data_IF_584912316763
#
_entry.id   IF_584912316763
#
_cell.length_a   1.000
_cell.length_b   1.000
_cell.length_c   1.000
_cell.angle_alpha   90.00
_cell.angle_beta   90.00
_cell.angle_gamma   90.00
#
_symmetry.space_group_name_H-M   'P 1'
#
loop_
_entity.id
_entity.type
_entity.pdbx_description
1 polymer ?
#
# COMPACT_ATOMS: atom_id res chain seq x y z
N UNK A 1 19.88 22.02 -2.93
CA UNK A 1 19.59 20.81 -1.56
C UNK A 1 18.94 19.64 -1.87
N UNK A 2 17.66 19.87 -2.50
CA UNK A 2 16.95 18.69 -3.32
C UNK A 2 17.20 17.94 -4.34
N UNK A 3 17.67 18.60 -4.93
CA UNK A 3 18.51 17.82 -6.13
C UNK A 3 19.76 17.13 -6.18
N UNK A 4 20.20 17.36 -4.65
CA UNK A 4 20.93 16.22 -4.39
C UNK A 4 20.99 14.81 -3.80
N UNK A 5 19.24 15.01 -3.08
CA UNK A 5 19.33 13.81 -2.07
C UNK A 5 18.28 13.05 -3.16
N UNK A 6 17.77 13.43 -4.53
CA UNK A 6 16.71 12.88 -5.72
C UNK A 6 18.07 12.04 -6.64
N UNK A 7 19.26 13.22 -6.77
CA UNK A 7 20.36 12.37 -7.25
C UNK A 7 21.49 11.79 -6.08
N UNK A 8 21.11 11.63 -5.28
CA UNK A 8 22.11 10.25 -4.41
C UNK A 8 20.77 9.29 -4.26
N UNK A 9 20.09 9.06 -4.59
CA UNK A 9 19.04 7.49 -4.07
C UNK A 9 18.90 7.18 -5.42
N UNK A 10 19.50 7.96 -6.41
CA UNK A 10 19.55 7.36 -8.03
C UNK A 10 21.32 7.56 -8.73
N UNK A 11 22.25 8.04 -7.71
CA UNK A 11 23.22 8.57 -7.84
C UNK A 11 24.52 8.23 -6.84
N UNK A 12 24.81 7.10 -7.04
CA UNK A 12 26.47 6.41 -6.28
C UNK A 12 27.18 6.44 -5.17
N UNK A 13 26.56 6.28 -4.44
CA UNK A 13 27.34 5.40 -3.81
C UNK A 13 26.85 3.71 -3.24
N UNK A 14 27.25 2.97 -3.50
CA UNK A 14 28.29 2.30 -4.07
C UNK A 14 28.10 1.01 -5.10
N UNK A 15 29.15 0.56 -6.29
CA UNK A 15 28.19 -0.19 -7.01
C UNK A 15 27.83 -1.35 -6.71
N UNK A 16 26.34 -1.54 -7.44
CA UNK A 16 25.89 -3.24 -6.98
C UNK A 16 25.47 -3.10 -8.32
N UNK A 17 26.08 -4.15 -8.98
CA UNK A 17 25.88 -4.30 -10.61
C UNK A 17 24.34 -4.60 -10.75
N UNK A 18 24.02 -3.43 -11.81
CA UNK A 18 22.52 -3.45 -12.56
C UNK A 18 22.17 -4.45 -13.57
N UNK A 19 22.78 -5.77 -13.12
CA UNK A 19 22.23 -6.93 -13.96
C UNK A 19 22.08 -8.09 -12.68
N UNK A 20 22.39 -8.31 -11.42
CA UNK A 20 22.34 -9.58 -10.63
C UNK A 20 21.00 -9.33 -9.95
N UNK A 21 20.07 -10.04 -10.51
CA UNK A 21 18.52 -10.46 -9.79
C UNK A 21 18.41 -10.52 -8.01
N UNK A 22 19.43 -9.91 -7.93
CA UNK A 22 19.44 -10.14 -6.13
C UNK A 22 18.03 -8.96 -5.40
N UNK A 23 17.66 -9.35 -5.03
CA UNK A 23 16.22 -8.61 -4.56
C UNK A 23 17.09 -8.10 -3.56
N UNK A 24 17.07 -6.47 -2.76
CA UNK A 24 17.41 -5.51 -1.96
C UNK A 24 16.77 -5.78 -0.94
N UNK A 25 17.25 -6.49 0.59
CA UNK A 25 16.83 -6.33 1.88
C UNK A 25 16.84 -5.47 2.20
N UNK A 26 15.76 -4.84 3.18
CA UNK A 26 15.70 -3.76 4.22
C UNK A 26 16.93 -4.10 5.22
N UNK A 27 17.16 -4.96 5.47
CA UNK A 27 18.25 -5.47 6.47
C UNK A 27 20.13 -4.64 5.56
N UNK A 28 19.94 -4.91 4.82
CA UNK A 28 21.08 -4.91 3.76
C UNK A 28 21.36 -3.13 3.67
N UNK A 29 20.27 -2.32 4.15
CA UNK A 29 20.04 -0.96 3.69
C UNK A 29 20.86 0.24 4.98
N UNK A 30 22.59 0.97 4.64
CA UNK A 30 22.87 1.52 6.14
C UNK A 30 22.41 2.82 5.95
N UNK A 31 21.82 3.47 6.71
CA UNK A 31 21.15 4.79 6.60
C UNK A 31 21.82 5.81 8.07
N UNK A 32 22.78 6.42 7.29
CA UNK A 32 23.28 7.10 8.60
C UNK A 32 22.09 8.24 9.73
N UNK A 33 23.07 8.00 10.65
CA UNK A 33 22.01 9.12 11.31
C UNK A 33 21.15 10.42 11.23
N UNK A 34 22.57 11.39 10.70
CA UNK A 34 22.02 12.38 10.09
C UNK A 34 20.77 12.22 8.67
N UNK A 35 20.70 11.10 7.82
CA UNK A 35 20.08 10.87 7.00
C UNK A 35 18.73 10.71 7.22
N UNK A 36 18.23 9.85 8.78
CA UNK A 36 17.09 9.99 9.52
C UNK A 36 16.32 10.97 9.74
N UNK A 37 17.31 12.46 9.88
CA UNK A 37 16.65 13.32 9.97
C UNK A 37 16.07 14.28 8.65
N UNK A 38 16.41 13.49 7.55
CA UNK A 38 16.20 14.31 6.13
C UNK A 38 14.43 13.84 6.03
N UNK A 39 14.07 14.79 5.44
CA UNK A 39 12.34 14.82 4.73
C UNK A 39 13.26 13.90 3.26
N UNK A 40 12.09 12.84 2.95
CA UNK A 40 11.95 12.54 1.48
C UNK A 40 10.74 12.71 0.84
N UNK A 41 10.75 13.53 -0.12
CA UNK A 41 9.77 13.81 -0.88
C UNK A 41 9.22 12.77 -1.68
N UNK A 42 8.20 12.04 -1.19
CA UNK A 42 7.54 10.64 -1.92
C UNK A 42 6.75 10.89 -3.13
N UNK A 43 6.30 12.31 -3.58
CA UNK A 43 5.26 12.94 -4.40
C UNK A 43 5.61 12.53 -6.03
N UNK A 44 6.58 12.43 -6.13
CA UNK A 44 6.91 11.85 -7.43
C UNK A 44 7.01 10.31 -7.96
N UNK A 45 6.89 9.39 -6.76
CA UNK A 45 7.07 8.19 -6.54
C UNK A 45 5.40 7.68 -5.92
N UNK A 46 4.88 8.50 -5.41
CA UNK A 46 3.45 7.44 -4.83
C UNK A 46 2.49 7.85 -6.18
N UNK A 47 2.03 6.96 -6.45
CA UNK A 47 0.76 6.43 -7.54
C UNK A 47 -0.25 8.10 -6.78
N UNK A 48 -0.78 8.74 -7.45
CA UNK A 48 -1.26 10.21 -7.51
C UNK A 48 -3.05 9.25 -7.21
N UNK A 49 -3.31 8.70 -7.86
CA UNK A 49 -4.72 8.60 -7.94
C UNK A 49 -4.90 6.79 -7.79
N UNK A 50 -4.95 6.43 -6.29
CA UNK A 50 -5.16 5.50 -6.05
C UNK A 50 -6.76 4.78 -6.12
N UNK A 51 -7.03 3.86 -6.32
CA UNK A 51 -8.80 3.32 -6.06
C UNK A 51 -9.31 3.09 -5.24
N UNK A 52 -10.43 3.70 -4.98
CA UNK A 52 -10.81 3.76 -3.52
C UNK A 52 -12.16 3.47 -3.69
N UNK A 53 -12.87 2.90 -2.93
CA UNK A 53 -14.36 2.29 -2.46
C UNK A 53 -14.89 3.29 -1.10
N UNK A 54 -16.32 3.75 -1.17
CA UNK A 54 -16.84 4.39 -0.16
C UNK A 54 -16.61 3.04 0.94
N UNK A 55 -16.81 3.57 2.60
CA UNK A 55 -17.07 2.70 3.28
C UNK A 55 -18.29 1.60 3.13
N UNK A 56 -19.30 2.66 2.94
CA UNK A 56 -20.94 1.77 2.93
C UNK A 56 -21.16 0.86 1.48
N UNK A 57 -20.08 0.46 0.95
CA UNK A 57 -20.14 -0.10 -0.44
C UNK A 57 -20.36 -1.93 -0.20
N UNK A 58 -21.18 -2.56 -0.26
CA UNK A 58 -21.02 -3.89 0.03
C UNK A 58 -20.11 -4.67 -0.20
N UNK A 59 -19.76 -5.64 0.91
CA UNK A 59 -18.24 -6.45 0.03
C UNK A 59 -18.11 -7.03 -1.38
N UNK A 60 -19.18 -7.76 -1.48
CA UNK A 60 -19.48 -8.15 -2.70
C UNK A 60 -19.18 -7.56 -3.67
N UNK A 61 -19.60 -6.27 -4.22
CA UNK A 61 -19.22 -5.38 -4.50
C UNK A 61 -17.74 -4.88 -5.31
N UNK A 62 -17.58 -4.67 -3.73
CA UNK A 62 -16.13 -4.53 -3.54
C UNK A 62 -15.03 -5.25 -3.82
N UNK A 63 -15.31 -6.86 -3.96
CA UNK A 63 -14.70 -7.78 -3.91
C UNK A 63 -14.80 -8.08 -5.95
N UNK A 64 -15.79 -7.65 -6.52
CA UNK A 64 -15.64 -7.62 -8.08
C UNK A 64 -14.89 -6.91 -8.62
N UNK A 65 -15.06 -5.33 -7.94
CA UNK A 65 -13.92 -4.17 -8.53
C UNK A 65 -12.45 -4.72 -8.26
N UNK A 66 -12.27 -5.51 -7.11
CA UNK A 66 -10.82 -5.79 -6.51
C UNK A 66 -10.29 -6.76 -8.13
N UNK A 67 -11.51 -7.59 -8.11
CA UNK A 67 -10.75 -8.73 -9.17
C UNK A 67 -10.84 -8.07 -10.60
N UNK A 68 -11.76 -7.35 -10.78
CA UNK A 68 -11.78 -7.19 -12.09
C UNK A 68 -10.77 -6.12 -12.55
N UNK A 69 -10.43 -5.28 -11.63
CA UNK A 69 -9.40 -4.48 -11.67
C UNK A 69 -7.94 -4.80 -11.54
N UNK A 70 -8.24 -6.25 -11.32
CA UNK A 70 -6.54 -6.99 -10.72
C UNK A 70 -5.68 -6.33 -9.14
N UNK A 71 -6.15 -5.66 -8.56
CA UNK A 71 -5.85 -4.76 -7.41
C UNK A 71 -4.81 -5.36 -6.30
N UNK A 72 -3.99 -4.78 -6.01
CA UNK A 72 -3.50 -5.50 -4.16
C UNK A 72 -4.15 -4.87 -3.21
N UNK A 73 -4.32 -3.70 -3.51
CA UNK A 73 -4.81 -2.75 -2.61
C UNK A 73 -5.92 -1.36 -2.93
N UNK A 74 -6.71 -1.90 -2.41
CA UNK A 74 -7.68 -0.85 -2.72
C UNK A 74 -8.42 0.15 -1.21
N UNK A 75 -8.48 1.33 -1.44
CA UNK A 75 -8.38 2.41 -0.25
C UNK A 75 -9.76 2.19 -0.11
N UNK A 76 -10.29 2.23 1.39
CA UNK A 76 -11.91 2.83 1.75
C UNK A 76 -11.51 4.01 2.40
N UNK A 77 -12.46 4.74 1.93
CA UNK A 77 -12.65 6.46 1.89
C UNK A 77 -14.16 6.35 2.79
N UNK A 78 -14.20 7.45 3.76
CA UNK A 78 -15.26 7.69 4.84
C UNK A 78 -16.67 8.65 3.79
N UNK A 79 -17.94 8.09 4.46
CA UNK A 79 -18.66 8.80 3.10
C UNK A 79 -18.71 10.50 3.55
N UNK A 80 -18.56 10.40 5.26
CA UNK A 80 -18.80 11.94 5.46
C UNK A 80 -17.02 12.67 5.26
N UNK A 81 -17.34 14.75 5.16
CA UNK A 81 -16.23 14.72 5.27
C UNK A 81 -14.92 15.14 6.55
N UNK A 82 -16.22 14.89 7.55
CA UNK A 82 -15.22 14.71 8.71
C UNK A 82 -14.58 13.81 9.25
N UNK A 83 -14.10 13.13 8.06
CA UNK A 83 -13.40 11.86 9.10
C UNK A 83 -12.12 11.56 8.18
N UNK A 84 -11.03 11.27 8.53
CA UNK A 84 -9.76 11.23 7.98
C UNK A 84 -9.95 10.70 6.35
N UNK A 85 -9.04 11.25 5.41
CA UNK A 85 -9.47 10.91 4.04
C UNK A 85 -9.95 8.99 4.04
N UNK A 86 -8.79 8.43 4.93
CA UNK A 86 -8.99 6.95 4.69
C UNK A 86 -9.27 6.32 5.98
N UNK A 87 -10.19 5.60 6.03
CA UNK A 87 -10.35 4.65 6.71
C UNK A 87 -10.37 3.01 6.85
N UNK A 88 -9.55 2.61 6.07
CA UNK A 88 -9.46 1.71 5.74
C UNK A 88 -8.53 0.81 4.43
N UNK A 89 -7.99 -0.42 4.31
CA UNK A 89 -7.31 -0.58 3.48
C UNK A 89 -7.71 -2.41 3.12
N UNK A 90 -8.21 -2.62 1.79
CA UNK A 90 -9.03 -3.90 1.66
C UNK A 90 -7.54 -4.66 0.78
N UNK A 91 -6.96 -5.70 0.87
CA UNK A 91 -6.53 -6.54 0.45
C UNK A 91 -7.21 -8.11 -0.44
N UNK A 92 -6.73 -8.64 -0.97
CA UNK A 92 -6.89 -10.05 -1.20
C UNK A 92 -7.22 -10.58 0.03
N UNK A 93 -6.50 -10.79 0.99
CA UNK A 93 -6.74 -11.49 2.08
C UNK A 93 -8.16 -11.75 2.45
N UNK A 94 -8.80 -10.36 2.83
CA UNK A 94 -9.71 -9.70 3.20
C UNK A 94 -11.03 -10.36 2.79
N UNK A 95 -10.72 -10.75 0.95
CA UNK A 95 -12.06 -11.56 0.65
C UNK A 95 -11.95 -13.07 0.71
N UNK A 96 -10.71 -13.42 1.52
CA UNK A 96 -10.96 -15.04 1.48
C UNK A 96 -12.17 -15.24 2.42
N UNK A 97 -12.87 -16.79 1.94
CA UNK A 97 -13.42 -17.14 2.68
C UNK A 97 -13.58 -16.97 4.70
N UNK A 98 -12.05 -17.82 4.41
CA UNK A 98 -11.81 -18.29 5.93
C UNK A 98 -11.41 -17.22 7.04
N UNK A 99 -11.10 -15.59 6.44
CA UNK A 99 -10.62 -14.70 6.99
C UNK A 99 -12.53 -14.01 7.30
N UNK A 100 -13.29 -14.11 6.26
CA UNK A 100 -14.42 -13.44 6.48
C UNK A 100 -15.29 -14.30 7.74
N UNK A 101 -15.22 -15.53 7.21
CA UNK A 101 -16.00 -16.54 8.74
C UNK A 101 -15.26 -16.62 9.80
N UNK A 102 -14.26 -16.12 9.95
CA UNK A 102 -13.29 -15.60 10.85
C UNK A 102 -14.00 -13.96 11.46
N UNK A 103 -14.16 -13.62 11.00
CA UNK A 103 -14.72 -12.41 11.08
C UNK A 103 -16.23 -12.16 11.86
N UNK A 104 -16.72 -13.18 10.99
CA UNK A 104 -18.28 -13.13 11.38
C UNK A 104 -18.49 -14.40 10.97
N UNK A 105 -18.87 -15.41 12.44
CA UNK A 105 -19.03 -16.63 12.43
C UNK A 105 -20.12 -16.82 12.39
N UNK A 106 -20.99 -16.04 13.23
CA UNK A 106 -22.29 -16.17 12.82
C UNK A 106 -22.87 -16.60 11.03
N UNK A 107 -22.27 -16.35 10.43
CA UNK A 107 -23.05 -16.65 9.01
C UNK A 107 -22.70 -17.62 8.53
N UNK A 108 -22.19 -18.88 9.05
CA UNK A 108 -22.15 -20.33 9.05
C UNK A 108 -23.27 -21.03 9.03
N UNK A 109 -24.51 -20.12 10.01
CA UNK A 109 -25.51 -21.08 10.70
C UNK A 109 -26.43 -20.43 9.42
N UNK A 110 -26.60 -19.64 8.11
CA UNK A 110 -27.46 -19.36 7.46
C UNK A 110 -26.82 -20.30 6.40
N UNK A 111 -27.47 -21.74 6.63
CA UNK A 111 -27.55 -22.60 5.00
C UNK A 111 -29.15 -23.24 4.87
#
# INVERSE_FOLDING_TARGET
>A
VYGRLVGRLFGSTSTLDTGSGKELKLEDITIEKEEMEMYIDLHPIINASPYTVVETMSLAKAQILFRELGLRHMCVVPKSQDRPPIVGILTRHDFMPEHILGLYPKIKDFK
#
